data_IF_197335303224
#
_entry.id   IF_197335303224
#
_cell.length_a   1.000
_cell.length_b   1.000
_cell.length_c   1.000
_cell.angle_alpha   90.00
_cell.angle_beta   90.00
_cell.angle_gamma   90.00
#
_symmetry.space_group_name_H-M   'P 1'
#
loop_
_entity.id
_entity.type
_entity.pdbx_description
1 polymer ?
#
# COMPACT_ATOMS: atom_id res chain seq x y z
N UNK A 1 11.10 38.87 2.09
CA UNK A 1 10.77 37.62 1.88
C UNK A 1 10.36 37.34 0.44
N UNK A 2 10.68 36.41 -0.52
CA UNK A 2 9.90 36.08 -1.58
C UNK A 2 9.54 34.61 -1.33
N UNK A 3 7.93 34.71 -2.09
CA UNK A 3 7.67 33.07 -2.01
C UNK A 3 8.15 32.23 -3.17
N UNK A 4 8.58 30.98 -2.61
CA UNK A 4 9.43 29.97 -3.18
C UNK A 4 8.01 28.90 -3.94
N UNK A 5 8.37 27.89 -5.29
CA UNK A 5 7.72 27.39 -5.53
C UNK A 5 8.28 25.89 -5.34
N UNK A 6 7.97 24.57 -4.40
CA UNK A 6 8.45 23.34 -4.60
C UNK A 6 7.64 22.51 -5.44
N UNK A 7 8.35 21.55 -6.41
CA UNK A 7 7.33 21.03 -7.41
C UNK A 7 7.17 19.30 -7.29
N UNK A 8 6.62 19.15 -7.57
CA UNK A 8 5.94 17.81 -7.82
C UNK A 8 7.19 17.07 -8.55
N UNK A 9 7.49 15.89 -7.76
CA UNK A 9 8.68 15.13 -8.43
C UNK A 9 8.18 13.85 -8.14
N UNK A 10 7.93 13.00 -9.60
CA UNK A 10 7.39 11.81 -10.09
C UNK A 10 9.10 10.49 -9.84
N UNK A 11 8.99 10.02 -8.24
CA UNK A 11 9.99 9.58 -8.40
C UNK A 11 10.05 7.97 -8.22
N UNK A 12 8.27 7.18 -9.34
CA UNK A 12 8.59 6.18 -9.36
C UNK A 12 7.26 5.82 -10.05
N UNK A 13 7.30 4.80 -11.06
CA UNK A 13 5.65 4.43 -11.94
C UNK A 13 6.22 2.94 -11.78
N UNK A 14 4.87 2.14 -11.41
CA UNK A 14 4.69 0.74 -11.90
C UNK A 14 2.98 1.25 -13.18
N UNK A 15 2.77 -0.58 -13.88
CA UNK A 15 1.76 -0.29 -14.22
C UNK A 15 0.72 0.16 -13.56
N UNK A 16 -0.13 1.72 -14.53
CA UNK A 16 -1.12 2.05 -13.57
C UNK A 16 -1.37 2.93 -12.23
N UNK A 17 0.30 2.68 -11.83
CA UNK A 17 0.20 3.54 -10.83
C UNK A 17 1.42 4.67 -10.72
N UNK A 18 1.33 5.88 -10.23
CA UNK A 18 2.07 6.69 -10.01
C UNK A 18 2.43 7.40 -8.64
N UNK A 19 4.18 7.37 -8.32
CA UNK A 19 4.31 7.98 -7.04
C UNK A 19 4.54 9.12 -7.40
N UNK A 20 4.74 10.01 -6.81
CA UNK A 20 5.14 11.65 -6.45
C UNK A 20 4.93 11.76 -5.38
N UNK A 21 5.98 13.26 -4.73
CA UNK A 21 6.13 13.66 -3.46
C UNK A 21 6.51 15.17 -3.88
N UNK A 22 6.47 15.99 -2.93
CA UNK A 22 6.60 17.60 -2.92
C UNK A 22 8.34 17.52 -1.91
N UNK A 23 9.38 17.26 -2.66
CA UNK A 23 10.58 17.66 -2.03
C UNK A 23 10.67 18.55 -1.18
N UNK A 24 10.91 19.23 0.32
CA UNK A 24 11.19 19.88 0.72
C UNK A 24 12.26 19.65 2.27
N UNK A 25 13.60 20.55 1.93
CA UNK A 25 14.22 20.29 2.79
C UNK A 25 14.23 19.71 4.14
N UNK A 26 14.90 18.46 4.77
CA UNK A 26 14.52 19.12 6.28
C UNK A 26 12.97 17.93 6.25
N UNK A 27 11.95 17.86 5.57
CA UNK A 27 10.91 17.33 6.21
C UNK A 27 10.96 15.71 5.64
N UNK A 28 9.85 15.19 6.25
CA UNK A 28 9.45 13.65 5.80
C UNK A 28 9.00 13.65 4.79
N UNK A 29 8.90 12.64 4.41
CA UNK A 29 8.57 12.28 2.82
C UNK A 29 6.83 12.60 2.85
N UNK A 30 6.18 12.99 1.87
CA UNK A 30 4.88 13.31 1.97
C UNK A 30 4.68 12.99 0.10
N UNK A 31 4.52 11.72 0.40
CA UNK A 31 4.22 10.90 -0.99
C UNK A 31 3.01 10.84 -1.67
N UNK A 32 2.11 11.57 -2.56
CA UNK A 32 1.27 11.08 -3.20
C UNK A 32 1.13 9.92 -4.02
N UNK A 33 0.44 9.03 -3.91
CA UNK A 33 0.07 7.73 -5.10
C UNK A 33 -0.90 7.71 -5.53
N UNK A 34 -0.94 7.49 -6.87
CA UNK A 34 -1.71 7.64 -7.63
C UNK A 34 -2.52 6.60 -8.18
N UNK A 35 -3.42 5.57 -8.32
CA UNK A 35 -4.15 4.64 -9.35
C UNK A 35 -5.23 4.86 -10.15
N UNK A 36 -4.60 4.62 -11.24
CA UNK A 36 -5.40 5.43 -12.18
C UNK A 36 -6.47 4.12 -12.85
N UNK A 37 -6.96 3.41 -11.86
CA UNK A 37 -8.30 2.64 -12.49
C UNK A 37 -7.59 1.57 -11.75
N UNK A 38 -8.17 0.02 -11.63
CA UNK A 38 -7.87 -1.07 -11.22
C UNK A 38 -6.45 -1.04 -11.44
N UNK A 39 -5.89 -1.00 -10.29
CA UNK A 39 -4.42 -1.21 -10.16
C UNK A 39 -4.13 -1.61 -8.98
N UNK A 40 -2.96 -2.84 -9.13
CA UNK A 40 -2.30 -3.40 -7.63
C UNK A 40 -1.11 -2.80 -7.53
N UNK A 41 -0.54 -2.51 -6.21
CA UNK A 41 0.86 -2.22 -5.89
C UNK A 41 1.48 -3.06 -4.18
N UNK A 42 2.42 -3.39 -4.76
CA UNK A 42 3.14 -3.95 -6.17
C UNK A 42 2.08 -4.96 -7.06
N UNK A 43 3.02 -4.73 -8.17
CA UNK A 43 2.05 -5.56 -9.08
C UNK A 43 2.49 -7.46 -9.37
N UNK A 44 1.43 -8.00 -9.09
CA UNK A 44 1.54 -9.59 -9.63
C UNK A 44 2.55 -9.62 -10.78
N UNK A 45 3.28 -10.79 -10.93
CA UNK A 45 4.16 -11.12 -11.98
C UNK A 45 3.73 -12.90 -11.78
N UNK A 46 3.63 -13.23 -13.23
CA UNK A 46 3.14 -14.37 -13.14
C UNK A 46 1.81 -14.95 -12.61
N UNK A 47 1.23 -14.59 -12.41
CA UNK A 47 -0.23 -14.70 -11.06
C UNK A 47 0.60 -14.99 -9.29
N UNK A 48 1.90 -14.33 -9.51
CA UNK A 48 2.90 -14.65 -8.08
C UNK A 48 2.51 -13.39 -7.22
N UNK A 49 1.66 -13.09 -6.43
CA UNK A 49 1.83 -11.82 -5.32
C UNK A 49 3.45 -11.33 -4.86
N UNK A 50 3.60 -9.41 -5.07
CA UNK A 50 4.19 -9.74 -4.53
C UNK A 50 4.05 -8.20 -3.47
N UNK A 51 5.02 -8.09 -2.59
CA UNK A 51 4.66 -7.16 -1.57
C UNK A 51 6.34 -6.03 -1.63
N UNK A 52 5.69 -4.83 -0.79
CA UNK A 52 6.91 -4.69 -0.19
C UNK A 52 7.05 -4.56 0.98
N UNK A 53 8.35 -4.40 1.54
CA UNK A 53 8.81 -4.05 2.85
C UNK A 53 9.71 -2.85 3.00
N UNK A 54 9.21 -1.86 4.07
CA UNK A 54 10.22 -1.02 4.15
C UNK A 54 11.06 -1.05 5.66
N UNK A 55 12.26 -1.05 5.57
CA UNK A 55 13.23 -1.09 6.43
C UNK A 55 13.33 -0.19 7.46
N UNK A 56 13.15 1.12 6.66
CA UNK A 56 13.81 2.65 7.36
C UNK A 56 12.76 3.57 7.21
N UNK A 57 11.33 2.79 6.80
CA UNK A 57 9.68 3.49 6.60
C UNK A 57 8.50 3.54 7.12
N UNK A 58 8.18 4.22 7.66
CA UNK A 58 6.89 4.13 8.54
C UNK A 58 5.83 4.69 7.48
N UNK A 59 5.23 3.49 6.70
CA UNK A 59 4.25 4.92 6.02
C UNK A 59 2.32 5.15 6.98
N UNK A 60 2.49 6.46 6.87
CA UNK A 60 1.05 6.48 6.90
C UNK A 60 -0.18 7.18 6.20
N UNK A 61 -0.43 5.76 5.33
CA UNK A 61 -1.22 5.70 4.45
C UNK A 61 -2.88 6.67 4.95
N UNK A 62 -3.12 7.58 3.83
CA UNK A 62 -4.64 8.15 4.34
C UNK A 62 -5.18 8.46 2.33
N UNK A 63 -6.12 7.09 2.00
CA UNK A 63 -7.08 7.45 0.79
C UNK A 63 -7.77 8.82 1.16
N UNK A 64 -7.99 9.75 0.03
CA UNK A 64 -8.22 10.95 0.08
C UNK A 64 -9.02 11.03 -1.16
N UNK A 65 -9.42 9.98 -2.03
CA UNK A 65 -10.38 9.90 -3.06
C UNK A 65 -10.30 8.56 -3.16
N UNK A 66 -11.43 7.68 -3.96
CA UNK A 66 -11.59 6.44 -4.20
C UNK A 66 -11.33 5.32 -3.06
N UNK A 67 -11.33 3.93 -2.98
CA UNK A 67 -11.04 3.09 -2.16
C UNK A 67 -9.98 2.12 -2.64
N UNK A 68 -9.21 1.66 -1.39
CA UNK A 68 -8.53 0.49 -1.36
C UNK A 68 -8.41 -0.53 -0.53
N UNK A 69 -8.00 -1.88 -0.53
CA UNK A 69 -8.01 -3.09 0.16
C UNK A 69 -6.16 -2.86 0.29
N UNK A 70 -5.99 -2.85 1.44
CA UNK A 70 -4.18 -3.62 2.11
C UNK A 70 -4.34 -4.60 2.31
N UNK A 71 -3.15 -5.50 1.82
CA UNK A 71 -3.16 -6.70 2.33
C UNK A 71 -1.94 -6.66 3.40
N UNK A 72 -1.85 -6.57 4.42
CA UNK A 72 -0.20 -6.58 5.39
C UNK A 72 -0.53 -7.88 6.50
N UNK A 73 0.92 -7.88 6.28
CA UNK A 73 1.57 -8.89 7.32
C UNK A 73 2.54 -9.02 8.12
N UNK A 74 3.51 -9.81 8.82
CA UNK A 74 4.37 -9.37 9.80
C UNK A 74 4.85 -11.69 9.09
N UNK A 75 5.67 -11.82 8.85
CA UNK A 75 6.93 -13.17 8.68
C UNK A 75 6.70 -13.28 10.40
N UNK A 76 6.14 -14.78 10.70
CA UNK A 76 5.80 -15.35 11.69
C UNK A 76 4.60 -16.35 11.51
N UNK A 77 4.34 -16.90 12.33
CA UNK A 77 3.21 -18.38 12.90
C UNK A 77 2.13 -17.29 13.60
N UNK A 78 2.73 -16.50 14.15
CA UNK A 78 1.63 -15.72 15.32
C UNK A 78 1.23 -14.39 14.95
N UNK A 79 1.44 -14.10 13.73
CA UNK A 79 0.51 -12.85 13.34
C UNK A 79 -0.71 -13.15 12.24
N UNK A 80 -1.10 -12.39 12.54
CA UNK A 80 -2.66 -12.73 11.05
C UNK A 80 -2.31 -11.70 10.06
N UNK A 81 -2.87 -12.31 8.59
CA UNK A 81 -2.78 -11.64 7.71
C UNK A 81 -3.84 -10.82 7.46
N UNK A 82 -3.46 -8.97 7.77
CA UNK A 82 -4.92 -8.38 7.61
C UNK A 82 -5.44 -7.85 6.10
N UNK A 83 -6.24 -7.42 5.97
CA UNK A 83 -7.30 -7.19 5.10
C UNK A 83 -7.78 -5.71 5.26
N UNK A 84 -7.31 -4.47 5.16
CA UNK A 84 -7.65 -3.17 5.74
C UNK A 84 -8.23 -2.68 4.42
N UNK A 85 -9.62 -2.08 4.41
CA UNK A 85 -10.44 -1.33 3.14
C UNK A 85 -10.19 -0.17 3.75
N UNK A 86 -9.38 0.92 3.05
CA UNK A 86 -9.41 2.19 3.27
C UNK A 86 -10.24 3.35 2.47
N UNK A 87 -10.73 3.72 2.94
CA UNK A 87 -11.39 5.38 2.20
C UNK A 87 -11.43 6.39 2.93
N UNK A 88 -11.78 7.56 2.20
CA UNK A 88 -11.71 8.98 2.75
C UNK A 88 -11.72 9.34 4.28
N UNK A 89 -12.88 8.69 5.00
CA UNK A 89 -13.50 8.45 5.86
C UNK A 89 -13.24 7.53 6.88
N UNK A 90 -11.88 6.60 6.48
CA UNK A 90 -11.44 5.84 7.34
C UNK A 90 -10.29 6.15 8.36
N UNK A 91 -9.65 7.43 8.20
CA UNK A 91 -8.50 7.83 8.42
C UNK A 91 -7.35 7.26 8.13
N UNK A 92 -6.47 7.46 8.94
CA UNK A 92 -4.74 7.15 8.26
C UNK A 92 -4.54 5.59 8.66
N UNK A 93 -3.89 4.97 7.92
CA UNK A 93 -3.54 3.27 8.12
C UNK A 93 -1.43 3.26 8.56
N UNK A 94 -1.65 3.51 9.43
CA UNK A 94 -0.10 2.92 9.98
C UNK A 94 0.59 1.66 9.74
N UNK A 95 1.33 1.71 8.60
CA UNK A 95 1.95 0.36 8.38
C UNK A 95 3.73 0.59 8.34
N UNK A 96 3.99 0.49 10.15
CA UNK A 96 5.82 0.38 10.72
C UNK A 96 6.26 -0.68 9.70
N UNK A 97 7.78 -0.36 9.65
CA UNK A 97 8.84 -1.30 9.19
C UNK A 97 8.57 -2.75 9.57
N UNK A 98 9.31 -3.29 8.64
CA UNK A 98 8.70 -4.67 8.41
C UNK A 98 8.02 -5.18 8.37
N UNK A 99 6.46 -4.54 7.92
CA UNK A 99 5.30 -4.93 7.72
C UNK A 99 5.45 -5.57 6.32
N UNK A 100 5.53 -6.61 5.57
CA UNK A 100 5.02 -6.74 4.37
C UNK A 100 3.05 -6.06 3.65
N UNK A 101 3.20 -5.36 2.43
CA UNK A 101 2.41 -5.33 2.47
C UNK A 101 2.29 -4.93 0.92
N UNK A 102 0.65 -4.93 0.48
CA UNK A 102 0.68 -4.98 -0.90
C UNK A 102 -1.23 -4.22 -0.86
N UNK A 103 -1.09 -3.04 -2.18
CA UNK A 103 -2.80 -2.65 -2.13
C UNK A 103 -3.67 -2.74 -3.45
N UNK A 104 -4.91 -2.96 -3.69
CA UNK A 104 -5.84 -3.35 -4.42
C UNK A 104 -6.71 -2.08 -4.85
N UNK A 105 -6.59 -1.08 -5.89
CA UNK A 105 -7.49 -0.15 -5.80
C UNK A 105 -9.04 -1.03 -6.90
N UNK A 106 -10.51 0.04 -6.88
CA UNK A 106 -11.17 -0.14 -7.85
C UNK A 106 -11.02 0.04 -9.10
N UNK A 107 -11.93 -0.12 -10.20
CA UNK A 107 -11.91 0.19 -11.22
C UNK A 107 -11.93 1.72 -11.72
N UNK A 108 -12.23 2.22 -11.04
CA UNK A 108 -12.31 3.96 -10.68
C UNK A 108 -10.89 4.48 -9.79
N UNK A 109 -10.29 3.75 -9.84
CA UNK A 109 -8.78 4.44 -9.52
C UNK A 109 -9.13 4.31 -7.68
N UNK A 110 -7.81 5.16 -7.40
CA UNK A 110 -7.66 5.67 -6.18
C UNK A 110 -6.35 6.87 -5.73
N UNK A 111 -7.15 8.04 -4.98
CA UNK A 111 -5.39 8.63 -4.77
C UNK A 111 -5.46 8.41 -3.35
N UNK A 112 -4.06 8.27 -2.89
CA UNK A 112 -3.74 7.78 -1.41
C UNK A 112 -2.60 9.14 -1.02
N UNK A 113 -2.41 9.41 0.06
CA UNK A 113 -1.48 10.52 0.33
C UNK A 113 -0.72 9.66 1.65
N UNK A 114 0.58 9.43 1.56
CA UNK A 114 1.42 9.12 2.42
C UNK A 114 2.21 9.80 3.21
N UNK A 115 2.11 10.25 4.44
CA UNK A 115 2.84 10.78 5.33
C UNK A 115 3.99 9.70 6.27
N UNK A 116 5.20 9.53 4.95
CA UNK A 116 6.20 8.90 5.73
C UNK A 116 6.82 9.03 6.40
N UNK A 117 7.16 8.46 7.74
CA UNK A 117 8.17 8.99 8.30
C UNK A 117 9.55 8.17 8.53
N UNK A 118 10.68 8.71 7.54
CA UNK A 118 11.95 8.22 7.43
C UNK A 118 13.04 8.23 8.31
N UNK A 119 13.79 7.21 8.74
CA UNK A 119 15.15 7.59 9.27
C UNK A 119 16.19 7.78 8.77
N UNK A 120 17.31 8.04 9.19
CA UNK A 120 18.54 8.25 8.41
C UNK A 120 19.59 7.53 7.59
N UNK A 121 18.58 6.42 7.50
CA UNK A 121 19.44 5.14 6.68
C UNK A 121 18.24 4.82 5.79
N UNK A 122 17.59 5.56 5.41
CA UNK A 122 16.68 5.30 3.99
C UNK A 122 17.02 5.47 3.08
N UNK A 123 16.62 4.53 1.98
CA UNK A 123 17.28 4.70 0.71
C UNK A 123 16.03 4.45 -0.30
N UNK A 124 16.14 5.30 -0.92
CA UNK A 124 14.58 5.33 -2.03
C UNK A 124 15.27 3.93 -2.63
N UNK A 125 16.75 4.01 -3.35
CA UNK A 125 16.82 2.40 -4.20
C UNK A 125 16.29 1.30 -3.86
N UNK A 126 16.30 1.02 -2.17
CA UNK A 126 16.12 0.10 -1.49
C UNK A 126 14.77 -0.22 -0.97
N UNK A 127 14.21 0.58 -0.51
CA UNK A 127 12.93 0.52 0.00
C UNK A 127 11.72 0.05 -1.01
N UNK A 128 11.41 0.32 -2.32
CA UNK A 128 10.76 -0.21 -3.13
C UNK A 128 10.96 -1.06 -3.82
N UNK A 129 11.54 -2.06 -3.35
CA UNK A 129 11.80 -3.85 -3.77
C UNK A 129 11.04 -5.00 -3.73
N UNK A 130 10.20 -4.89 -4.97
CA UNK A 130 9.13 -6.10 -4.25
C UNK A 130 9.68 -7.52 -4.04
N UNK A 131 9.00 -8.20 -3.15
CA UNK A 131 9.69 -9.31 -2.41
C UNK A 131 8.24 -10.11 -2.95
N UNK A 132 8.77 -11.65 -3.48
CA UNK A 132 7.56 -13.06 -3.07
C UNK A 132 7.83 -13.56 -1.53
N UNK A 133 6.65 -13.77 -1.30
CA UNK A 133 6.47 -14.62 -0.02
C UNK A 133 5.58 -16.11 -0.26
N UNK A 134 6.36 -16.93 0.16
CA UNK A 134 5.82 -17.80 -0.08
C UNK A 134 4.55 -18.44 1.59
N UNK A 135 3.77 -19.58 1.13
CA UNK A 135 2.78 -20.04 1.94
C UNK A 135 1.88 -18.65 2.55
N UNK A 136 1.60 -17.89 1.85
CA UNK A 136 0.59 -17.19 2.35
C UNK A 136 -0.72 -17.67 2.76
N UNK A 137 -1.38 -19.09 2.65
CA UNK A 137 -2.17 -20.12 2.94
C UNK A 137 -1.67 -20.50 4.49
N UNK A 138 -1.17 -19.93 5.40
CA UNK A 138 -0.53 -20.45 6.39
C UNK A 138 -1.16 -19.27 7.08
N UNK A 139 -1.51 -18.04 6.73
CA UNK A 139 -1.81 -17.06 7.91
C UNK A 139 -3.54 -17.02 7.87
N UNK A 140 -3.83 -16.66 9.13
CA UNK A 140 -5.20 -16.82 9.19
C UNK A 140 -5.66 -15.08 8.88
N UNK A 141 -6.71 -15.05 7.80
CA UNK A 141 -7.28 -13.93 7.53
C UNK A 141 -7.88 -12.97 8.62
N UNK A 142 -7.55 -11.79 8.55
CA UNK A 142 -8.32 -10.95 9.34
C UNK A 142 -8.71 -9.44 8.82
N UNK A 143 -9.76 -8.99 8.85
CA UNK A 143 -10.58 -7.87 8.25
C UNK A 143 -10.65 -6.55 8.96
N UNK A 144 -10.70 -5.16 8.50
CA UNK A 144 -10.82 -4.10 9.20
C UNK A 144 -11.29 -3.06 8.01
N UNK A 145 -12.45 -2.12 8.47
CA UNK A 145 -12.28 -0.96 7.98
C UNK A 145 -13.75 -1.14 6.80
N UNK A 146 -13.91 -2.66 6.96
CA UNK A 146 -15.20 -3.27 6.53
C UNK A 146 -15.58 -4.22 6.69
N UNK A 147 -17.14 -5.15 6.53
CA UNK A 147 -17.21 -6.55 6.41
C UNK A 147 -16.38 -7.17 6.01
N UNK A 148 -16.18 -8.28 6.43
CA UNK A 148 -15.54 -9.47 5.72
C UNK A 148 -15.76 -9.89 4.44
N UNK A 149 -16.84 -9.48 4.28
CA UNK A 149 -17.99 -10.24 2.76
C UNK A 149 -17.56 -8.67 1.79
N UNK A 150 -17.64 -8.09 2.64
CA UNK A 150 -17.57 -6.21 1.47
C UNK A 150 -15.76 -6.40 1.19
N UNK A 151 -15.08 -6.60 1.79
CA UNK A 151 -13.42 -6.95 1.20
C UNK A 151 -13.21 -8.17 0.52
N UNK A 152 -14.29 -9.29 0.41
CA UNK A 152 -13.89 -10.29 -0.25
C UNK A 152 -14.36 -10.04 -1.49
N UNK A 153 -15.49 -9.13 -1.79
CA UNK A 153 -16.52 -8.84 -2.82
C UNK A 153 -15.32 -7.76 -3.80
N UNK A 154 -14.65 -6.84 -3.21
CA UNK A 154 -14.07 -5.92 -3.20
C UNK A 154 -12.50 -6.34 -3.94
N UNK A 155 -11.86 -7.69 -3.23
CA UNK A 155 -10.87 -8.07 -4.31
C UNK A 155 -11.09 -9.04 -4.98
N UNK A 156 -12.83 -9.65 -4.83
CA UNK A 156 -13.11 -10.54 -6.10
C UNK A 156 -13.19 -9.70 -7.46
N UNK A 157 -14.19 -8.50 -7.36
CA UNK A 157 -14.48 -7.68 -8.44
C UNK A 157 -13.42 -6.45 -9.06
N UNK A 158 -12.17 -7.01 -8.66
CA UNK A 158 -10.65 -6.01 -8.52
C UNK A 158 -9.70 -6.85 -9.05
N UNK A 159 -9.97 -8.08 -9.51
CA UNK A 159 -9.05 -9.09 -10.00
C UNK A 159 -8.04 -9.74 -8.96
N UNK A 160 -8.18 -9.54 -7.70
CA UNK A 160 -7.50 -10.15 -6.46
C UNK A 160 -8.47 -10.94 -5.32
N UNK A 161 -7.72 -12.37 -5.46
CA UNK A 161 -8.59 -12.70 -4.45
C UNK A 161 -7.91 -13.63 -3.35
N UNK A 162 -8.70 -14.32 -2.32
CA UNK A 162 -7.95 -14.78 -1.56
C UNK A 162 -8.49 -16.46 -2.19
N UNK A 163 -7.26 -17.41 -1.71
CA UNK A 163 -7.98 -18.91 -1.84
C UNK A 163 -9.08 -19.04 -1.12
N UNK A 164 -10.55 -19.58 -1.91
CA UNK A 164 -11.67 -20.18 -1.08
C UNK A 164 -11.61 -20.92 0.30
N UNK A 165 -10.43 -22.30 0.34
CA UNK A 165 -10.53 -22.32 1.78
C UNK A 165 -10.07 -21.42 2.93
N UNK A 166 -9.78 -20.07 2.37
CA UNK A 166 -9.27 -18.56 3.55
C UNK A 166 -10.45 -17.39 3.49
N UNK A 167 -11.18 -17.53 2.48
CA UNK A 167 -12.67 -16.97 2.24
C UNK A 167 -13.52 -17.45 3.05
#
# INVERSE_FOLDING_TARGET
>A
MKPTFHHERLFRETEGVHFSDIWVPGQNGLDLVHHKGQAVSPPSTGGVKHFYVHKHQTDNNRVIHGQRVFELFWVGFMHPRWFVMLRPETGALRIPPGCFHRSVSSADGSILLNHAERDPDYDEKTEFNPTVLQHLEAYTPRFMGASKEEILNFLESNGDTLPKALA
#
